data_IF_435972422752
#
_entry.id   IF_435972422752
#
_cell.length_a   1.000
_cell.length_b   1.000
_cell.length_c   1.000
_cell.angle_alpha   90.00
_cell.angle_beta   90.00
_cell.angle_gamma   90.00
#
_symmetry.space_group_name_H-M   'P 1'
#
loop_
_entity.id
_entity.type
_entity.pdbx_description
1 polymer ?
#
# COMPACT_ATOMS: atom_id res chain seq x y z
N UNK A 1 9.06 41.67 -14.22
CA UNK A 1 9.43 40.72 -13.66
C UNK A 1 9.02 40.37 -12.27
N UNK A 2 8.17 40.97 -11.72
CA UNK A 2 7.73 41.16 -10.29
C UNK A 2 7.16 40.09 -9.73
N UNK A 3 6.35 39.30 -10.63
CA UNK A 3 5.30 38.45 -10.52
C UNK A 3 5.93 36.78 -9.61
N UNK A 4 7.65 36.70 -10.29
CA UNK A 4 7.95 35.26 -9.21
C UNK A 4 8.57 35.64 -7.57
N UNK A 5 8.44 37.16 -7.60
CA UNK A 5 9.05 37.55 -5.98
C UNK A 5 7.69 37.36 -5.04
N UNK A 6 6.75 37.68 -5.83
CA UNK A 6 5.36 37.52 -4.98
C UNK A 6 4.98 36.24 -4.87
N UNK A 7 4.64 35.84 -5.76
CA UNK A 7 4.57 33.61 -5.73
C UNK A 7 5.80 33.28 -4.66
N UNK A 8 6.77 33.27 -5.02
CA UNK A 8 7.62 32.71 -3.92
C UNK A 8 7.70 33.19 -2.41
N UNK A 9 6.98 34.59 -1.97
CA UNK A 9 6.86 34.97 -0.80
C UNK A 9 5.07 34.46 0.13
N UNK A 10 4.30 33.82 -0.98
CA UNK A 10 3.25 33.01 -0.63
C UNK A 10 3.69 31.80 -0.29
N UNK A 11 4.27 31.27 -1.12
CA UNK A 11 4.80 29.60 -0.50
C UNK A 11 5.55 29.50 0.10
N UNK A 12 6.55 30.59 0.69
CA UNK A 12 7.20 30.42 2.08
C UNK A 12 6.15 30.26 3.18
N UNK A 13 4.84 31.45 2.93
CA UNK A 13 4.46 31.39 4.15
C UNK A 13 3.40 30.15 4.17
N UNK A 14 2.91 29.48 2.72
CA UNK A 14 2.74 28.57 3.39
C UNK A 14 3.30 27.10 3.84
N UNK A 15 3.99 27.13 3.83
CA UNK A 15 5.48 26.19 4.67
C UNK A 15 5.54 26.72 5.77
N UNK A 16 5.85 28.13 6.08
CA UNK A 16 5.85 28.11 7.71
C UNK A 16 4.69 27.72 8.31
N UNK A 17 3.19 28.06 7.73
CA UNK A 17 1.55 27.77 8.26
C UNK A 17 1.60 25.97 8.45
N UNK A 18 2.13 25.39 7.62
CA UNK A 18 2.14 23.94 7.57
C UNK A 18 3.05 23.28 8.56
N UNK A 19 4.37 23.89 8.61
CA UNK A 19 5.31 23.83 9.96
C UNK A 19 4.46 23.98 11.36
N UNK A 20 3.76 25.04 11.30
CA UNK A 20 3.22 25.89 12.74
C UNK A 20 1.87 24.40 12.83
N UNK A 21 1.44 23.93 11.91
CA UNK A 21 0.02 22.99 12.41
C UNK A 21 -0.98 23.47 11.84
N UNK A 22 -0.71 25.18 11.26
CA UNK A 22 -2.07 25.36 10.71
C UNK A 22 -2.49 25.09 8.98
N UNK A 23 -3.05 23.92 8.67
CA UNK A 23 -2.99 23.44 7.64
C UNK A 23 -3.93 24.36 6.84
N UNK A 24 -5.04 24.95 7.30
CA UNK A 24 -6.29 25.40 6.58
C UNK A 24 -5.58 26.98 5.99
N UNK A 25 -4.63 27.29 7.03
CA UNK A 25 -3.96 28.76 6.52
C UNK A 25 -2.94 28.27 4.78
N UNK A 26 -2.58 27.36 5.34
CA UNK A 26 -1.27 27.19 4.79
C UNK A 26 -1.87 26.60 3.24
N UNK A 27 -3.22 26.22 3.42
CA UNK A 27 -4.00 25.83 2.09
C UNK A 27 -4.39 27.32 1.33
N UNK A 28 -4.73 28.28 1.89
CA UNK A 28 -4.86 29.90 1.45
C UNK A 28 -3.85 29.90 0.38
N UNK A 29 -2.85 30.08 1.32
CA UNK A 29 -1.63 30.72 0.64
C UNK A 29 -0.87 29.76 -0.23
N UNK A 30 -1.58 28.73 -0.61
CA UNK A 30 -1.10 27.63 -1.55
C UNK A 30 -1.68 27.73 -2.94
N UNK A 31 -3.39 28.29 -2.30
CA UNK A 31 -4.68 28.53 -3.81
C UNK A 31 -3.71 29.70 -3.84
N UNK A 32 -3.51 30.72 -3.74
CA UNK A 32 -3.56 31.98 -3.59
C UNK A 32 -1.92 31.75 -4.92
N UNK A 33 -0.93 30.93 -3.70
CA UNK A 33 0.40 30.57 -4.87
C UNK A 33 -0.25 30.06 -6.19
N UNK A 34 -0.75 28.52 -6.43
CA UNK A 34 -1.30 28.22 -7.67
C UNK A 34 -1.99 29.18 -8.40
N UNK A 35 -3.09 30.20 -8.45
CA UNK A 35 -3.31 30.76 -8.98
C UNK A 35 -2.52 31.94 -10.09
N UNK A 36 -1.17 31.89 -9.35
CA UNK A 36 -0.08 32.88 -10.07
C UNK A 36 0.92 32.00 -10.82
N UNK A 37 0.42 30.29 -10.78
CA UNK A 37 1.93 29.20 -10.79
C UNK A 37 1.74 29.22 -12.80
N UNK A 38 2.75 29.18 -13.27
CA UNK A 38 3.00 29.43 -14.74
C UNK A 38 3.55 27.90 -15.81
N UNK A 39 4.06 27.05 -14.51
CA UNK A 39 4.66 26.08 -15.45
C UNK A 39 4.12 25.18 -14.88
N UNK A 40 4.11 24.13 -15.75
CA UNK A 40 4.13 22.29 -15.13
C UNK A 40 4.79 21.99 -13.39
N UNK A 41 5.79 22.44 -13.28
CA UNK A 41 6.94 21.74 -12.25
C UNK A 41 6.14 22.37 -11.04
N UNK A 42 5.70 23.68 -11.19
CA UNK A 42 5.13 24.73 -9.84
C UNK A 42 3.93 24.40 -9.46
N UNK A 43 3.15 23.91 -10.69
CA UNK A 43 1.66 23.59 -10.52
C UNK A 43 1.80 21.97 -9.59
N UNK A 44 2.54 21.52 -10.46
CA UNK A 44 3.01 19.77 -9.59
C UNK A 44 3.30 20.19 -8.31
N UNK A 45 4.27 20.87 -7.35
CA UNK A 45 4.71 21.19 -6.41
C UNK A 45 3.62 21.67 -5.59
N UNK A 46 3.13 22.62 -6.19
CA UNK A 46 1.60 22.99 -5.56
C UNK A 46 0.57 22.28 -5.05
N UNK A 47 0.48 21.32 -5.74
CA UNK A 47 -1.15 20.60 -5.66
C UNK A 47 -0.02 19.21 -4.78
N UNK A 48 1.40 18.85 -5.27
CA UNK A 48 1.30 17.99 -3.75
C UNK A 48 1.35 18.95 -2.19
N UNK A 49 1.62 19.78 -2.11
CA UNK A 49 1.48 20.50 -0.41
C UNK A 49 0.00 20.67 -0.50
N UNK A 50 -0.78 20.96 -1.39
CA UNK A 50 -1.95 20.56 -0.93
C UNK A 50 -2.31 19.92 -0.21
N UNK A 51 -2.33 18.79 -1.36
CA UNK A 51 -2.56 16.74 -0.77
C UNK A 51 -1.91 16.49 0.48
N UNK A 52 -0.47 17.71 0.93
CA UNK A 52 -0.22 17.08 2.33
C UNK A 52 -1.35 17.46 3.61
N UNK A 53 -1.46 18.92 3.14
CA UNK A 53 -2.05 19.80 3.93
C UNK A 53 -3.57 19.27 4.35
N UNK A 54 -4.43 18.71 2.93
CA UNK A 54 -5.36 18.09 3.02
C UNK A 54 -5.66 16.69 3.79
N UNK A 55 -4.67 15.61 3.80
CA UNK A 55 -3.91 14.49 5.06
C UNK A 55 -4.14 15.07 6.21
N UNK A 56 -3.61 15.73 6.58
CA UNK A 56 -3.16 16.60 7.75
C UNK A 56 -4.57 16.87 8.54
N UNK A 57 -5.73 17.23 7.54
CA UNK A 57 -7.05 17.84 7.82
C UNK A 57 -7.99 16.86 7.89
N UNK A 58 -7.06 15.44 7.29
CA UNK A 58 -8.23 14.25 7.54
C UNK A 58 -9.46 14.26 6.14
N UNK A 59 -9.21 14.94 5.26
CA UNK A 59 -9.99 15.43 4.00
C UNK A 59 -9.52 14.75 2.93
N UNK A 60 -9.72 13.13 2.75
CA UNK A 60 -9.14 12.10 1.91
C UNK A 60 -9.56 12.45 0.64
N UNK A 61 -11.20 12.82 0.75
CA UNK A 61 -11.48 13.16 -0.33
C UNK A 61 -10.62 14.14 -1.24
N UNK A 62 -10.75 15.46 -0.69
CA UNK A 62 -9.42 16.38 -1.83
C UNK A 62 -8.39 16.01 -1.82
N UNK A 63 -7.30 15.47 -0.64
CA UNK A 63 -6.02 15.21 -0.98
C UNK A 63 -5.97 14.27 -2.01
N UNK A 64 -6.90 13.15 -2.25
CA UNK A 64 -7.10 12.18 -3.67
C UNK A 64 -6.94 13.20 -5.03
N UNK A 65 -8.34 14.35 -4.95
CA UNK A 65 -8.18 15.35 -5.77
C UNK A 65 -6.88 15.51 -6.49
N UNK A 66 -6.14 16.64 -5.43
CA UNK A 66 -5.00 17.16 -5.50
C UNK A 66 -3.70 16.35 -5.95
N UNK A 67 -3.81 15.00 -5.84
CA UNK A 67 -2.80 13.99 -6.51
C UNK A 67 -3.53 13.69 -7.83
N UNK A 68 -4.99 13.98 -8.21
CA UNK A 68 -5.00 13.81 -9.41
C UNK A 68 -4.93 14.65 -10.09
N UNK A 69 -4.89 15.68 -9.83
CA UNK A 69 -4.47 17.07 -10.50
C UNK A 69 -2.93 17.17 -11.04
N UNK A 70 -2.00 16.70 -10.03
CA UNK A 70 -0.37 16.24 -10.35
C UNK A 70 -0.38 15.22 -11.11
N UNK A 71 -1.36 13.96 -11.23
CA UNK A 71 -0.76 13.28 -12.29
C UNK A 71 -1.97 13.76 -13.62
N UNK A 72 -2.70 14.80 -13.60
CA UNK A 72 -2.70 15.44 -15.29
C UNK A 72 -2.02 16.39 -15.80
N UNK A 73 -0.99 16.77 -14.64
CA UNK A 73 0.32 17.05 -15.48
C UNK A 73 1.16 16.27 -15.73
N UNK A 74 1.56 15.66 -15.17
CA UNK A 74 2.61 14.13 -14.85
C UNK A 74 1.72 12.92 -14.82
N UNK A 75 1.51 12.01 -15.65
CA UNK A 75 0.90 10.99 -15.55
C UNK A 75 1.65 9.72 -15.51
N UNK A 76 3.19 9.66 -14.67
CA UNK A 76 4.08 8.63 -14.46
C UNK A 76 4.74 9.37 -12.95
N UNK A 77 4.20 10.34 -12.28
CA UNK A 77 4.58 10.67 -11.10
C UNK A 77 4.63 10.16 -10.00
N UNK A 78 5.55 9.41 -9.93
CA UNK A 78 5.35 8.14 -9.17
C UNK A 78 5.02 8.41 -7.41
N UNK A 79 5.27 9.12 -6.82
CA UNK A 79 5.07 10.08 -5.83
C UNK A 79 3.43 10.48 -5.69
N UNK A 80 2.81 10.89 -6.89
CA UNK A 80 1.70 11.01 -6.18
C UNK A 80 0.51 9.88 -6.72
N UNK A 81 0.80 8.53 -7.55
CA UNK A 81 0.48 7.65 -7.68
C UNK A 81 0.43 7.08 -6.43
N UNK A 82 1.36 7.02 -5.53
CA UNK A 82 1.36 6.40 -4.13
C UNK A 82 0.70 6.80 -3.34
N UNK A 83 1.30 8.31 -3.10
CA UNK A 83 0.46 9.18 -2.22
C UNK A 83 -1.52 8.74 -2.24
N UNK A 84 -1.87 8.71 -3.92
CA UNK A 84 -3.71 8.60 -3.96
C UNK A 84 -3.43 7.20 -3.93
N UNK A 85 -3.17 6.27 -4.58
CA UNK A 85 -3.65 5.03 -3.60
C UNK A 85 -3.13 4.88 -2.46
N UNK A 86 -2.81 5.26 -1.76
CA UNK A 86 -2.63 5.48 -0.08
C UNK A 86 -3.44 6.16 0.61
N UNK A 87 -4.31 6.95 -0.32
CA UNK A 87 -5.84 8.30 0.47
C UNK A 87 -6.76 6.98 -0.09
N UNK A 88 -6.43 6.42 -1.05
CA UNK A 88 -8.02 6.06 -1.80
C UNK A 88 -8.21 4.39 -1.07
N UNK A 89 -6.95 4.23 -0.68
CA UNK A 89 -7.23 2.58 0.64
C UNK A 89 -8.15 3.16 1.99
N UNK A 90 -7.58 4.75 2.54
CA UNK A 90 -8.25 5.32 3.54
C UNK A 90 -10.00 5.28 3.31
N UNK A 91 -9.83 5.62 1.79
CA UNK A 91 -11.71 6.07 1.38
C UNK A 91 -12.15 4.74 1.22
N UNK A 92 -11.65 3.07 1.75
CA UNK A 92 -11.98 1.91 0.97
C UNK A 92 -12.57 1.63 -0.61
N UNK A 93 -11.83 2.76 -1.05
CA UNK A 93 -11.67 2.70 -2.64
C UNK A 93 -10.51 1.85 -3.36
N UNK A 94 -10.77 0.44 -2.77
CA UNK A 94 -9.47 -0.58 -3.25
C UNK A 94 -9.10 -0.80 -4.57
N UNK A 95 -10.44 -0.31 -5.39
CA UNK A 95 -10.13 -0.67 -7.02
C UNK A 95 -9.46 0.45 -8.00
N UNK A 96 -9.91 1.57 -7.23
CA UNK A 96 -9.11 3.07 -7.33
C UNK A 96 -8.07 3.02 -7.00
N UNK A 97 -7.61 2.24 -5.86
CA UNK A 97 -6.24 2.43 -5.20
C UNK A 97 -5.11 1.26 -6.52
N UNK A 98 -5.82 -0.24 -6.51
CA UNK A 98 -5.27 -1.29 -6.90
C UNK A 98 -4.57 -0.85 -8.49
N UNK A 99 -5.55 0.41 -9.23
CA UNK A 99 -4.94 0.26 -10.74
C UNK A 99 -3.92 1.39 -10.34
N UNK A 100 -4.01 2.74 -9.40
CA UNK A 100 -2.55 3.21 -9.32
C UNK A 100 -0.97 2.01 -8.68
N UNK A 101 -1.63 1.14 -8.01
CA UNK A 101 -0.27 0.41 -7.62
C UNK A 101 0.08 -0.42 -8.36
N UNK A 102 -0.80 -1.07 -9.49
CA UNK A 102 -0.50 -2.16 -10.84
C UNK A 102 0.74 -0.72 -11.90
N UNK A 103 0.16 0.65 -12.32
CA UNK A 103 0.79 1.71 -12.74
C UNK A 103 2.39 1.82 -12.22
N UNK A 104 2.22 1.83 -10.77
CA UNK A 104 3.72 1.74 -9.82
C UNK A 104 4.44 0.83 -10.02
N UNK A 105 4.00 -0.57 -10.58
CA UNK A 105 4.86 -1.48 -10.64
C UNK A 105 5.12 -1.75 -12.18
N UNK A 106 4.48 -1.34 -12.98
CA UNK A 106 4.92 -0.89 -14.60
C UNK A 106 6.00 -0.14 -14.56
N UNK A 107 5.95 1.47 -14.03
CA UNK A 107 6.93 2.18 -13.48
C UNK A 107 8.16 1.24 -13.09
N UNK A 108 8.24 0.46 -11.80
CA UNK A 108 9.02 -0.32 -11.15
C UNK A 108 8.68 -1.40 -10.75
N UNK A 109 8.79 -2.86 -11.88
CA UNK A 109 8.73 -4.23 -11.48
C UNK A 109 9.46 -4.80 -10.26
N UNK A 110 10.62 -4.49 -10.13
CA UNK A 110 11.79 -4.98 -9.27
C UNK A 110 10.50 -4.34 -7.23
N UNK A 111 10.03 -3.57 -7.14
CA UNK A 111 9.99 -2.73 -5.78
C UNK A 111 8.85 -4.09 -5.03
N UNK A 112 9.37 -4.48 -4.35
CA UNK A 112 8.59 -5.14 -3.30
C UNK A 112 7.16 -4.52 -2.16
N UNK A 113 7.62 -2.76 -1.96
CA UNK A 113 6.68 -2.29 -1.52
C UNK A 113 5.52 -2.19 -2.53
N UNK A 114 5.69 -2.06 -3.91
CA UNK A 114 4.92 -1.86 -4.65
C UNK A 114 4.12 -3.30 -4.36
N UNK A 115 4.53 -4.44 -5.18
CA UNK A 115 3.92 -5.64 -4.65
C UNK A 115 3.39 -6.26 -3.63
N UNK A 116 3.88 -5.91 -2.64
CA UNK A 116 3.35 -6.25 -1.38
C UNK A 116 1.95 -5.64 -0.70
N UNK A 117 2.09 -3.70 -1.35
CA UNK A 117 0.80 -2.85 -1.41
C UNK A 117 -0.51 -3.68 -2.04
N UNK A 118 0.21 -3.97 -3.73
CA UNK A 118 -1.01 -4.48 -4.33
C UNK A 118 -1.38 -6.01 -4.02
N UNK A 119 -0.77 -6.66 -3.06
CA UNK A 119 -1.42 -8.18 -2.69
C UNK A 119 -2.65 -8.10 -1.59
N UNK A 120 -2.26 -7.01 -0.85
CA UNK A 120 -3.00 -6.72 0.37
C UNK A 120 -4.21 -6.18 -0.14
N UNK A 121 -4.27 -4.96 -1.39
CA UNK A 121 -5.28 -4.76 -2.31
C UNK A 121 -6.03 -5.45 -2.22
N UNK A 122 -5.43 -6.81 -3.01
CA UNK A 122 -6.43 -7.55 -3.89
C UNK A 122 -7.37 -8.42 -2.76
N UNK A 123 -6.47 -8.90 -1.66
CA UNK A 123 -7.15 -9.75 0.04
C UNK A 123 -7.88 -9.21 0.17
N UNK A 124 -8.07 -7.47 0.24
CA UNK A 124 -9.45 -6.92 0.65
C UNK A 124 -10.42 -6.43 0.25
N UNK A 125 -10.11 -6.61 -1.66
CA UNK A 125 -11.03 -6.67 -2.50
C UNK A 125 -12.15 -8.34 -2.25
N UNK A 126 -11.31 -9.19 -2.14
CA UNK A 126 -11.77 -10.88 -1.83
C UNK A 126 -12.75 -10.60 -0.74
N UNK A 127 -12.50 -10.08 0.36
CA UNK A 127 -12.98 -10.37 1.15
C UNK A 127 -14.26 -9.43 1.23
N UNK A 128 -14.36 -8.04 0.74
CA UNK A 128 -15.17 -7.47 0.39
C UNK A 128 -16.42 -8.54 -0.53
N UNK A 129 -16.09 -9.30 -1.28
CA UNK A 129 -17.09 -10.17 -2.13
C UNK A 129 -17.50 -11.27 -1.41
N UNK A 130 -17.33 -11.59 0.00
CA UNK A 130 -18.15 -12.47 0.41
C UNK A 130 -19.68 -11.83 0.38
N UNK A 131 -20.45 -12.60 -0.31
CA UNK A 131 -21.84 -12.07 -0.22
C UNK A 131 -22.36 -12.18 1.29
N UNK A 132 -22.77 -11.66 2.00
CA UNK A 132 -24.10 -11.63 2.93
C UNK A 132 -25.19 -11.87 2.55
N UNK A 133 -25.16 -12.88 1.97
CA UNK A 133 -26.32 -13.66 1.29
C UNK A 133 -26.81 -14.39 2.56
N UNK A 134 -27.91 -13.90 3.24
CA UNK A 134 -28.90 -14.00 3.90
C UNK A 134 -29.11 -15.92 3.60
N UNK A 135 -28.42 -16.84 4.18
CA UNK A 135 -28.44 -17.75 4.58
C UNK A 135 -30.39 -17.55 5.73
N UNK A 136 -31.48 -17.42 4.80
CA UNK A 136 -32.46 -17.75 5.34
C UNK A 136 -32.49 -19.33 5.51
N UNK A 137 -32.33 -19.82 6.84
CA UNK A 137 -32.13 -20.97 7.61
C UNK A 137 -33.98 -21.01 7.46
N UNK A 138 -34.08 -21.90 6.19
CA UNK A 138 -35.71 -22.48 6.76
C UNK A 138 -35.34 -23.17 7.75
N UNK A 139 -36.36 -22.98 8.80
CA UNK A 139 -36.38 -24.15 9.55
C UNK A 139 -37.52 -24.74 9.01
N UNK A 140 -37.20 -26.24 8.56
CA UNK A 140 -37.85 -27.14 8.36
C UNK A 140 -38.58 -27.82 9.88
N UNK A 141 -39.82 -27.18 10.22
CA UNK A 141 -40.34 -27.17 11.45
C UNK A 141 -40.94 -29.34 11.04
N UNK A 142 -39.70 -30.09 11.13
CA UNK A 142 -40.44 -31.04 10.91
C UNK A 142 -41.53 -31.51 12.14
N UNK A 143 -42.40 -31.99 12.26
CA UNK A 143 -43.49 -31.92 13.20
C UNK A 143 -43.30 -33.96 13.47
N UNK A 144 -42.67 -33.64 15.21
CA UNK A 144 -42.41 -35.54 15.31
C UNK A 144 -43.94 -35.50 16.21
N UNK A 145 -44.49 -36.12 15.44
CA UNK A 145 -45.58 -36.85 15.74
C UNK A 145 -45.22 -38.09 16.59
N UNK A 146 -45.67 -38.49 17.51
CA UNK A 146 -44.83 -39.18 18.50
C UNK A 146 -45.89 -40.26 18.62
N UNK A 147 -45.66 -41.12 18.14
CA UNK A 147 -46.86 -42.14 18.28
C UNK A 147 -45.69 -43.91 18.83
N UNK A 148 -46.09 -44.23 19.00
CA UNK A 148 -45.83 -45.19 20.05
C UNK A 148 -46.12 -46.98 19.12
N UNK A 149 -44.98 -48.11 19.55
CA UNK A 149 -45.25 -49.33 19.58
C UNK A 149 -44.79 -49.95 18.58
N UNK A 150 -43.57 -50.54 19.10
CA UNK A 150 -43.77 -52.00 19.50
C UNK A 150 -42.87 -52.77 19.87
N UNK A 151 -42.28 -53.57 20.74
CA UNK A 151 -41.09 -54.47 20.89
C UNK A 151 -40.83 -55.70 19.65
N UNK A 152 -39.83 -55.83 19.58
CA UNK A 152 -39.16 -57.06 19.15
C UNK A 152 -37.58 -57.51 20.03
N UNK A 153 -37.64 -58.43 20.51
CA UNK A 153 -35.89 -58.74 21.21
C UNK A 153 -35.55 -59.49 20.03
N UNK A 154 -34.00 -59.36 19.38
CA UNK A 154 -33.41 -60.40 19.53
C UNK A 154 -31.90 -60.50 19.78
N UNK A 155 -31.31 -61.91 20.16
CA UNK A 155 -30.44 -61.56 21.30
C UNK A 155 -28.89 -61.26 20.91
N UNK A 156 -28.48 -61.03 21.64
CA UNK A 156 -26.50 -61.99 21.73
C UNK A 156 -25.65 -62.59 20.88
N UNK A 157 -24.70 -62.54 21.32
CA UNK A 157 -23.31 -63.08 20.69
C UNK A 157 -22.38 -62.45 19.46
N UNK A 158 -21.11 -62.41 19.24
CA UNK A 158 -20.24 -63.04 20.36
C UNK A 158 -18.70 -62.23 20.07
N UNK A 159 -17.92 -62.00 20.64
CA UNK A 159 -17.21 -61.79 20.97
C UNK A 159 -15.75 -62.36 20.12
N UNK A 160 -14.97 -61.53 19.80
CA UNK A 160 -13.23 -61.86 19.71
C UNK A 160 -12.99 -62.89 18.06
N UNK A 161 -11.78 -62.77 17.23
CA UNK A 161 -10.70 -62.49 17.23
C UNK A 161 -9.84 -62.29 16.25
N UNK A 162 -8.73 -61.32 16.37
CA UNK A 162 -7.35 -61.71 15.98
C UNK A 162 -6.94 -62.23 14.88
N UNK A 163 -5.82 -61.31 14.58
CA UNK A 163 -4.36 -62.32 13.21
C UNK A 163 -4.22 -61.31 11.89
N UNK A 164 -3.51 -60.31 11.66
CA UNK A 164 -1.80 -60.37 11.92
C UNK A 164 -2.14 -60.98 10.20
N UNK A 165 -1.22 -60.14 9.50
CA UNK A 165 -0.22 -60.36 8.33
C UNK A 165 0.82 -59.41 8.45
N UNK A 166 2.35 -59.53 8.59
CA UNK A 166 2.71 -58.79 8.16
C UNK A 166 3.66 -58.61 6.88
N UNK A 167 4.05 -58.08 6.21
CA UNK A 167 5.72 -57.90 6.10
C UNK A 167 6.14 -57.04 5.60
N UNK A 168 7.23 -56.07 5.85
CA UNK A 168 8.35 -55.80 5.42
C UNK A 168 8.52 -55.61 3.79
N UNK A 169 9.21 -54.25 3.30
CA UNK A 169 10.55 -53.85 3.26
C UNK A 169 11.16 -52.72 3.32
N UNK A 170 11.85 -52.68 3.96
CA UNK A 170 13.08 -50.98 3.91
C UNK A 170 13.96 -50.38 2.16
N UNK A 171 13.85 -49.57 2.05
CA UNK A 171 15.03 -48.84 1.76
C UNK A 171 15.91 -47.52 1.65
N UNK A 172 16.17 -47.90 2.71
CA UNK A 172 16.97 -46.20 2.43
C UNK A 172 18.52 -46.02 1.83
N UNK A 173 18.40 -44.95 0.94
CA UNK A 173 19.95 -44.56 0.47
C UNK A 173 20.39 -43.24 0.05
N UNK A 174 20.99 -42.52 1.15
CA UNK A 174 21.29 -41.33 0.56
C UNK A 174 21.98 -40.84 -0.57
N UNK A 175 21.89 -39.69 -1.43
CA UNK A 175 23.61 -39.00 -1.53
C UNK A 175 23.36 -37.08 -2.28
N UNK A 176 24.77 -37.06 -1.76
CA UNK A 176 24.59 -35.42 -2.39
C UNK A 176 25.69 -35.31 -3.18
N UNK A 177 25.67 -34.07 -3.88
CA UNK A 177 26.57 -33.39 -4.49
C UNK A 177 26.42 -33.19 -5.34
N UNK A 178 26.73 -31.54 -5.88
CA UNK A 178 27.92 -30.72 -6.67
C UNK A 178 27.86 -31.23 -8.35
N UNK A 179 27.81 -29.83 -8.71
CA UNK A 179 28.43 -29.51 -10.27
C UNK A 179 28.79 -28.41 -10.27
N UNK A 180 29.64 -27.55 -10.69
CA UNK A 180 30.26 -26.27 -10.86
C UNK A 180 30.02 -25.21 -12.43
N UNK A 181 29.68 -24.13 -12.35
CA UNK A 181 30.62 -23.02 -12.69
C UNK A 181 30.40 -23.27 -14.66
N UNK A 182 29.55 -22.40 -14.93
CA UNK A 182 30.52 -21.72 -16.80
C UNK A 182 30.36 -20.17 -16.67
N UNK A 183 31.34 -18.89 -15.90
CA UNK A 183 31.54 -17.83 -16.41
C UNK A 183 31.74 -17.62 -17.57
N UNK A 184 31.53 -16.28 -18.74
CA UNK A 184 32.18 -15.86 -19.53
C UNK A 184 31.68 -14.59 -20.58
N UNK A 185 31.63 -13.25 -19.88
CA UNK A 185 32.43 -12.33 -19.86
C UNK A 185 31.88 -11.82 -21.39
N UNK A 186 31.43 -10.18 -21.46
CA UNK A 186 31.71 -9.13 -22.05
C UNK A 186 30.87 -7.86 -22.23
N UNK A 187 30.82 -6.71 -21.70
CA UNK A 187 31.85 -5.65 -21.51
C UNK A 187 31.49 -4.58 -21.43
N UNK A 188 31.93 -3.62 -19.92
CA UNK A 188 32.58 -2.53 -19.93
C UNK A 188 30.79 -1.58 -20.35
N UNK A 189 29.97 -1.54 -19.38
CA UNK A 189 29.02 -0.33 -18.63
C UNK A 189 29.42 0.44 -17.54
N UNK A 190 30.59 0.25 -16.83
CA UNK A 190 30.45 0.85 -15.50
C UNK A 190 31.11 2.29 -15.44
N UNK A 191 30.84 3.03 -16.36
CA UNK A 191 31.10 4.75 -16.35
C UNK A 191 30.61 5.61 -17.10
N UNK A 192 28.95 5.24 -17.67
CA UNK A 192 27.72 6.37 -18.12
C UNK A 192 27.11 6.08 -17.00
N UNK A 193 26.66 4.94 -15.88
CA UNK A 193 25.29 5.03 -15.33
C UNK A 193 25.45 5.74 -13.85
N UNK A 194 26.91 6.17 -13.68
CA UNK A 194 27.07 7.28 -11.96
C UNK A 194 26.71 8.44 -12.12
N UNK A 195 26.62 9.05 -13.95
CA UNK A 195 26.43 10.39 -13.61
C UNK A 195 25.03 10.87 -13.88
N UNK A 196 24.34 10.30 -14.62
CA UNK A 196 22.94 10.67 -14.95
C UNK A 196 21.94 10.30 -13.34
N UNK A 197 22.28 9.05 -12.66
CA UNK A 197 21.40 8.81 -11.67
C UNK A 197 21.64 9.42 -10.60
N UNK A 198 23.09 10.07 -10.62
CA UNK A 198 23.03 10.83 -9.20
C UNK A 198 22.25 12.20 -9.66
N UNK A 199 21.58 12.89 -10.49
CA UNK A 199 21.40 14.42 -10.62
C UNK A 199 19.31 13.96 -10.65
N UNK A 200 18.74 12.78 -11.10
CA UNK A 200 17.65 13.03 -10.74
C UNK A 200 16.93 12.39 -9.74
N UNK A 201 17.85 11.59 -8.72
CA UNK A 201 17.87 11.07 -7.37
C UNK A 201 18.01 12.23 -6.63
N UNK A 202 18.46 13.03 -6.38
CA UNK A 202 18.71 14.40 -5.59
C UNK A 202 17.50 15.32 -5.54
N UNK A 203 16.56 15.43 -6.51
CA UNK A 203 15.50 16.03 -6.96
C UNK A 203 14.13 15.83 -6.50
N UNK A 204 14.58 14.72 -6.58
CA UNK A 204 13.36 13.46 -6.25
C UNK A 204 12.93 13.11 -4.51
N UNK A 205 14.42 13.14 -4.06
CA UNK A 205 14.03 13.00 -2.92
C UNK A 205 14.32 14.10 -1.83
N UNK A 206 14.62 15.44 -2.25
CA UNK A 206 14.46 16.95 -1.60
C UNK A 206 13.00 17.33 -1.72
N UNK A 207 11.85 16.73 -2.20
CA UNK A 207 10.59 16.99 -2.73
C UNK A 207 9.51 16.09 -1.90
N UNK A 208 9.83 15.24 -1.79
CA UNK A 208 9.14 13.60 -0.65
C UNK A 208 9.49 13.72 0.42
N UNK A 209 10.40 14.04 0.88
CA UNK A 209 10.76 13.95 2.45
C UNK A 209 10.32 15.58 3.11
N UNK A 210 9.90 16.57 2.38
CA UNK A 210 9.52 18.23 2.71
C UNK A 210 8.03 17.77 2.78
N UNK A 211 7.69 16.75 2.40
CA UNK A 211 6.19 16.43 1.98
C UNK A 211 5.48 15.70 3.14
N UNK A 212 6.34 15.06 3.80
CA UNK A 212 5.46 13.91 4.68
C UNK A 212 6.63 14.54 5.77
N UNK A 213 6.75 15.14 6.31
CA UNK A 213 7.65 15.45 7.83
C UNK A 213 7.63 14.42 9.19
N UNK A 214 8.48 13.25 8.44
CA UNK A 214 8.83 12.70 9.48
C UNK A 214 10.27 12.91 10.17
N UNK A 215 9.87 14.18 10.51
CA UNK A 215 11.60 14.63 11.34
C UNK A 215 11.35 13.50 12.23
N UNK A 216 12.72 12.13 12.11
CA UNK A 216 12.80 11.62 13.02
C UNK A 216 13.26 12.18 14.59
N UNK A 217 12.48 12.59 15.52
CA UNK A 217 12.26 13.06 16.59
C UNK A 217 13.07 12.31 17.52
N UNK A 218 14.48 11.80 17.39
CA UNK A 218 15.30 11.35 18.25
C UNK A 218 15.92 11.75 18.83
N UNK A 219 16.02 12.87 19.87
CA UNK A 219 16.49 13.37 21.05
C UNK A 219 16.09 14.22 21.83
N UNK A 220 15.17 14.02 22.87
CA UNK A 220 14.70 14.99 23.76
C UNK A 220 14.22 13.68 24.95
N UNK A 221 14.92 13.06 25.65
CA UNK A 221 14.95 12.52 27.15
C UNK A 221 16.09 11.97 27.63
N UNK A 222 16.62 12.75 28.89
CA UNK A 222 17.26 12.09 29.42
C UNK A 222 17.97 13.76 30.65
N UNK A 223 16.91 14.15 31.34
CA UNK A 223 16.61 13.64 32.57
C UNK A 223 17.87 14.63 33.74
N UNK A 224 17.06 14.88 34.56
CA UNK A 224 18.14 15.79 35.69
C UNK A 224 18.99 14.91 36.59
N UNK A 225 19.26 15.67 37.58
CA UNK A 225 20.26 15.42 38.73
C UNK A 225 21.63 14.88 38.53
N UNK A 226 22.63 15.86 38.93
CA UNK A 226 23.05 16.00 40.27
C UNK A 226 24.12 17.76 40.31
#
# INVERSE_FOLDING_TARGET
>A
MASGSATMNRIERAHQMYREGKYAEALDYYTEALSMAKTKPQKIALHSNRAACYLKLHDFDKAAKECTSVLELDHNHTGALMLRAQTLVTLKEYHSALFDVNRLMELNPSSEVYRNLQARLKTQLSLATIPEDEAELEEDDEHIDEEKLEENEWEKQDSKEVENFGSQENYVNDNAAIAQNKESKSGNISSITEIVTSQNQRDQKNNFSEVLGLANNSKAKGAFLS
#
